data_IF_729079633794
#
_entry.id   IF_729079633794
#
_cell.length_a   1.000
_cell.length_b   1.000
_cell.length_c   1.000
_cell.angle_alpha   90.00
_cell.angle_beta   90.00
_cell.angle_gamma   90.00
#
_symmetry.space_group_name_H-M   'P 1'
#
loop_
_entity.id
_entity.type
_entity.pdbx_description
1 polymer ?
#
# COMPACT_ATOMS: atom_id res chain seq x y z
N UNK A 1 44.74 -26.00 52.66
CA UNK A 1 44.51 -24.45 52.29
C UNK A 1 43.75 -24.62 50.66
N UNK A 2 44.17 -25.98 50.23
CA UNK A 2 43.65 -25.84 48.52
C UNK A 2 41.87 -25.81 48.63
N UNK A 3 40.89 -26.07 49.62
CA UNK A 3 39.95 -26.28 49.96
C UNK A 3 38.88 -24.40 49.99
N UNK A 4 39.66 -23.74 50.42
CA UNK A 4 39.39 -22.69 50.57
C UNK A 4 39.29 -21.67 49.43
N UNK A 5 40.53 -22.06 48.84
CA UNK A 5 41.04 -21.38 47.35
C UNK A 5 39.80 -21.43 46.09
N UNK A 6 39.49 -22.21 45.71
CA UNK A 6 38.51 -23.18 45.23
C UNK A 6 37.34 -22.53 45.16
N UNK A 7 36.75 -22.51 46.73
CA UNK A 7 35.38 -21.70 47.11
C UNK A 7 35.35 -19.84 46.69
N UNK A 8 36.63 -19.70 47.13
CA UNK A 8 36.92 -18.12 46.89
C UNK A 8 36.96 -17.99 45.10
N UNK A 9 37.85 -18.61 44.50
CA UNK A 9 37.80 -18.82 42.63
C UNK A 9 36.19 -18.92 42.20
N UNK A 10 35.26 -19.83 42.82
CA UNK A 10 34.01 -20.06 42.36
C UNK A 10 33.38 -18.82 42.79
N UNK A 11 33.66 -18.61 43.33
CA UNK A 11 32.75 -17.42 44.30
C UNK A 11 32.73 -15.38 43.44
N UNK A 12 33.87 -15.61 43.01
CA UNK A 12 34.50 -14.03 42.36
C UNK A 12 34.09 -14.71 40.69
N UNK A 13 34.15 -15.92 40.34
CA UNK A 13 32.92 -16.15 38.63
C UNK A 13 31.68 -16.11 38.80
N UNK A 14 31.19 -16.21 40.09
CA UNK A 14 29.86 -15.86 39.96
C UNK A 14 29.84 -14.56 40.01
N UNK A 15 30.09 -13.63 40.94
CA UNK A 15 30.06 -12.17 40.87
C UNK A 15 30.61 -11.77 39.76
N UNK A 16 31.34 -12.11 38.58
CA UNK A 16 31.86 -11.48 37.17
C UNK A 16 30.49 -11.93 36.54
N UNK A 17 30.11 -13.32 36.43
CA UNK A 17 28.85 -13.48 35.34
C UNK A 17 27.60 -12.97 36.57
N UNK A 18 27.51 -12.48 37.35
CA UNK A 18 26.14 -11.73 37.63
C UNK A 18 26.51 -9.91 37.36
N UNK A 19 27.82 -9.59 37.61
CA UNK A 19 27.89 -8.27 36.90
C UNK A 19 27.96 -8.66 35.37
N UNK A 20 28.17 -9.48 34.59
CA UNK A 20 27.87 -9.87 33.22
C UNK A 20 26.70 -9.19 32.72
N UNK A 21 25.72 -10.47 33.31
CA UNK A 21 24.10 -10.07 33.35
C UNK A 21 23.85 -8.77 33.58
N UNK A 22 24.18 -7.95 34.48
CA UNK A 22 23.83 -7.05 35.23
C UNK A 22 23.80 -5.70 33.68
N UNK A 23 25.83 -5.76 33.27
CA UNK A 23 25.57 -4.81 32.23
C UNK A 23 25.19 -5.17 30.91
N UNK A 24 24.84 -6.45 30.75
CA UNK A 24 24.20 -6.81 29.68
C UNK A 24 22.87 -6.16 29.82
N UNK A 25 21.88 -6.52 31.00
CA UNK A 25 20.50 -6.16 30.77
C UNK A 25 20.11 -4.40 30.44
N UNK A 26 21.50 -3.86 31.32
CA UNK A 26 21.77 -2.27 30.86
C UNK A 26 21.50 -1.93 29.69
N UNK A 27 22.90 -2.59 28.78
CA UNK A 27 22.34 -2.35 27.52
C UNK A 27 21.35 -2.29 26.71
N UNK A 28 20.49 -3.44 26.62
CA UNK A 28 19.47 -3.80 26.20
C UNK A 28 18.40 -2.97 27.15
N UNK A 29 18.49 -2.20 27.87
CA UNK A 29 17.17 -1.25 28.50
C UNK A 29 18.06 -0.22 27.49
N UNK A 30 19.05 0.59 27.38
CA UNK A 30 19.67 1.29 26.58
C UNK A 30 19.18 1.24 25.01
N UNK A 31 19.72 0.19 24.14
CA UNK A 31 19.59 -0.34 23.10
C UNK A 31 17.56 0.13 22.96
N UNK A 32 17.27 -0.47 23.97
CA UNK A 32 15.45 -0.23 23.94
C UNK A 32 15.11 1.26 23.45
N UNK A 33 15.60 2.01 24.84
CA UNK A 33 15.42 3.41 24.65
C UNK A 33 15.87 4.06 23.77
N UNK A 34 17.10 3.77 23.21
CA UNK A 34 16.77 4.62 21.88
C UNK A 34 16.23 4.07 20.57
N UNK A 35 16.14 3.17 20.68
CA UNK A 35 15.37 2.77 19.56
C UNK A 35 14.00 3.37 19.74
N UNK A 36 13.05 3.30 21.26
CA UNK A 36 12.10 4.39 20.86
C UNK A 36 12.14 5.20 20.32
N UNK A 37 13.43 6.17 20.77
CA UNK A 37 13.60 7.60 20.48
C UNK A 37 13.80 7.92 18.94
N UNK A 38 14.68 6.75 18.26
CA UNK A 38 14.64 6.89 16.83
C UNK A 38 13.64 6.66 16.25
N UNK A 39 12.52 5.92 16.29
CA UNK A 39 11.25 5.76 15.97
C UNK A 39 10.46 6.61 16.30
N UNK A 40 10.67 7.80 17.52
CA UNK A 40 10.06 8.71 17.25
C UNK A 40 10.44 10.04 16.48
N UNK A 41 11.44 9.98 16.66
CA UNK A 41 12.40 11.06 15.98
C UNK A 41 11.62 10.81 14.05
N UNK A 42 11.66 9.45 13.47
CA UNK A 42 11.44 8.95 12.21
C UNK A 42 10.20 9.87 12.00
N UNK A 43 9.11 9.21 13.21
CA UNK A 43 7.46 9.62 12.89
C UNK A 43 7.62 11.19 12.98
N UNK A 44 8.50 11.46 13.47
CA UNK A 44 8.01 13.31 13.15
C UNK A 44 8.64 13.63 11.97
N UNK A 45 9.54 13.00 11.22
CA UNK A 45 10.23 13.53 10.09
C UNK A 45 9.17 12.89 9.16
N UNK A 46 8.70 11.89 9.35
CA UNK A 46 7.46 11.58 8.38
C UNK A 46 6.13 12.22 7.90
N UNK A 47 5.74 12.74 9.68
CA UNK A 47 4.82 13.62 9.58
C UNK A 47 4.71 14.99 8.54
N UNK A 48 6.15 15.62 9.39
CA UNK A 48 6.41 16.90 8.51
C UNK A 48 6.81 16.80 7.22
N UNK A 49 7.20 15.74 6.60
CA UNK A 49 7.12 15.52 5.09
C UNK A 49 6.07 15.02 4.61
N UNK A 50 4.84 14.78 5.22
CA UNK A 50 3.53 14.79 4.83
C UNK A 50 2.63 15.83 5.11
N UNK A 51 2.86 16.46 6.12
CA UNK A 51 2.14 17.80 6.07
C UNK A 51 2.54 18.81 4.82
N UNK A 52 4.05 18.89 4.63
CA UNK A 52 4.36 19.33 3.60
C UNK A 52 3.28 18.87 2.11
N UNK A 53 3.44 18.31 1.99
CA UNK A 53 3.11 17.26 0.76
C UNK A 53 1.40 17.70 0.35
N UNK A 54 0.64 17.37 1.50
CA UNK A 54 -0.61 17.44 1.62
C UNK A 54 -0.63 18.96 1.55
N UNK A 55 -0.45 19.92 2.30
CA UNK A 55 -0.52 21.76 1.46
C UNK A 55 -0.38 21.92 0.19
N UNK A 56 1.06 21.07 -0.31
CA UNK A 56 1.41 21.28 -1.64
C UNK A 56 0.62 20.61 -2.48
N UNK A 57 -0.27 19.85 -2.74
CA UNK A 57 -1.63 19.03 -2.92
C UNK A 57 -2.50 19.99 -2.86
N UNK A 58 -2.63 20.43 -1.73
CA UNK A 58 -4.06 21.90 -1.36
C UNK A 58 -4.25 22.80 -3.04
N UNK A 59 -3.24 23.33 -2.84
CA UNK A 59 -2.23 24.45 -3.52
C UNK A 59 -2.27 24.18 -5.28
N UNK A 60 -1.70 23.02 -5.67
CA UNK A 60 -1.60 22.16 -6.71
C UNK A 60 -3.02 22.13 -7.55
N UNK A 61 -3.62 21.20 -6.74
CA UNK A 61 -5.20 20.76 -7.47
C UNK A 61 -6.40 22.02 -7.71
N UNK A 62 -5.92 22.58 -7.05
CA UNK A 62 -7.30 24.69 -6.47
C UNK A 62 -6.75 24.85 -7.89
N UNK A 63 -5.40 24.96 -7.99
CA UNK A 63 -4.51 25.86 -9.45
C UNK A 63 -4.80 25.25 -10.75
N UNK A 64 -5.15 24.18 -10.65
CA UNK A 64 -5.67 22.95 -11.93
C UNK A 64 -7.46 23.14 -12.02
N UNK A 65 -7.83 23.23 -10.92
CA UNK A 65 -9.44 23.77 -10.79
C UNK A 65 -9.51 25.21 -11.43
N UNK A 66 -8.57 25.99 -11.10
CA UNK A 66 -8.75 27.32 -11.68
C UNK A 66 -8.45 27.40 -13.26
N UNK A 67 -7.47 27.06 -13.45
CA UNK A 67 -6.76 26.57 -14.70
C UNK A 67 -7.63 26.26 -15.56
N UNK A 68 -8.46 25.14 -14.99
CA UNK A 68 -9.44 24.41 -15.60
C UNK A 68 -10.73 24.84 -15.85
N UNK A 69 -10.83 26.17 -15.74
CA UNK A 69 -12.32 26.80 -15.66
C UNK A 69 -12.17 26.98 -17.39
N UNK A 70 -11.31 27.80 -17.89
CA UNK A 70 -11.07 28.22 -18.73
C UNK A 70 -11.27 26.71 -20.03
N UNK A 71 -10.65 25.73 -19.94
CA UNK A 71 -10.69 24.71 -20.66
C UNK A 71 -12.17 23.85 -20.85
N UNK A 72 -12.78 24.44 -19.20
CA UNK A 72 -14.47 23.99 -19.71
C UNK A 72 -15.26 24.84 -20.43
N UNK A 73 -14.73 25.75 -20.90
CA UNK A 73 -15.70 27.30 -20.84
C UNK A 73 -16.66 27.50 -19.61
N UNK A 74 -16.15 27.83 -18.51
CA UNK A 74 -16.69 27.88 -17.31
C UNK A 74 -16.16 29.64 -16.87
N UNK A 75 -17.35 30.38 -16.37
CA UNK A 75 -16.60 31.64 -15.76
C UNK A 75 -16.90 31.38 -14.42
N UNK A 76 -16.28 32.82 -13.47
CA UNK A 76 -16.65 33.04 -11.90
C UNK A 76 -17.82 33.38 -12.33
N UNK A 77 -18.83 32.66 -11.26
CA UNK A 77 -20.45 33.31 -10.65
C UNK A 77 -20.24 34.49 -10.11
N UNK A 78 -18.81 34.75 -9.28
CA UNK A 78 -18.84 36.02 -8.54
C UNK A 78 -17.90 36.80 -8.77
N UNK A 79 -17.41 38.40 -8.26
CA UNK A 79 -16.14 38.55 -8.44
C UNK A 79 -14.79 38.22 -8.47
N UNK A 80 -14.59 37.14 -8.41
CA UNK A 80 -13.33 36.45 -8.22
C UNK A 80 -12.50 35.94 -8.80
N UNK A 81 -12.48 36.54 -10.37
CA UNK A 81 -11.86 36.18 -11.38
C UNK A 81 -9.97 37.26 -11.27
N UNK A 82 -10.00 38.42 -10.38
CA UNK A 82 -9.34 38.65 -10.07
C UNK A 82 -8.35 38.37 -8.77
N UNK A 83 -8.79 37.86 -8.20
CA UNK A 83 -8.34 36.97 -6.97
C UNK A 83 -8.03 35.22 -7.76
N UNK A 84 -8.35 34.91 -8.26
CA UNK A 84 -8.04 33.55 -8.87
C UNK A 84 -6.36 34.15 -10.27
N UNK A 85 -6.16 35.46 -10.49
CA UNK A 85 -5.49 35.22 -11.24
C UNK A 85 -4.05 35.75 -10.57
N UNK A 86 -4.03 36.65 -9.19
CA UNK A 86 -3.38 36.54 -8.02
C UNK A 86 -2.76 35.15 -7.46
N UNK A 87 -3.84 34.53 -7.01
CA UNK A 87 -4.10 32.99 -6.98
C UNK A 87 -2.80 31.81 -7.68
N UNK A 88 -3.07 32.16 -8.67
CA UNK A 88 -2.31 31.28 -10.13
C UNK A 88 -0.78 31.89 -9.71
N UNK A 89 -0.61 33.17 -9.87
CA UNK A 89 0.71 33.46 -9.78
C UNK A 89 1.77 33.06 -8.13
N UNK A 90 1.00 32.21 -7.19
CA UNK A 90 1.29 32.14 -5.88
C UNK A 90 2.16 30.81 -5.74
N UNK A 91 3.69 30.87 -6.00
CA UNK A 91 4.44 29.62 -6.28
C UNK A 91 3.60 28.36 -4.91
N UNK A 92 3.82 27.28 -5.16
CA UNK A 92 3.45 26.38 -4.46
C UNK A 92 4.48 26.02 -3.42
N UNK A 93 5.81 25.90 -3.72
CA UNK A 93 6.94 25.43 -2.73
C UNK A 93 6.70 26.75 -1.71
N UNK A 94 6.67 27.81 -2.06
CA UNK A 94 6.72 29.09 -1.17
C UNK A 94 5.58 29.28 -0.15
N UNK A 95 4.89 29.33 -0.17
CA UNK A 95 3.30 29.28 0.28
C UNK A 95 3.60 29.10 1.73
N UNK A 96 3.48 30.10 2.45
CA UNK A 96 3.49 30.55 3.73
C UNK A 96 2.23 29.83 4.55
N UNK A 97 2.10 28.82 4.63
CA UNK A 97 1.14 27.86 5.47
C UNK A 97 1.28 28.45 6.70
N UNK A 98 -0.35 29.04 7.40
CA UNK A 98 0.23 29.59 8.15
C UNK A 98 -0.59 31.32 8.29
N UNK A 99 -0.32 31.71 7.00
CA UNK A 99 -1.44 33.32 7.03
C UNK A 99 -2.62 33.16 6.78
N UNK A 100 -3.60 34.01 6.95
CA UNK A 100 -4.97 33.89 7.23
C UNK A 100 -5.56 34.13 5.38
N UNK A 101 -4.17 34.82 4.93
CA UNK A 101 -5.07 35.19 3.55
C UNK A 101 -4.57 33.97 2.03
N UNK A 102 -4.04 33.20 2.33
CA UNK A 102 -4.09 31.60 1.36
C UNK A 102 -5.46 31.07 1.53
N UNK A 103 -5.42 31.18 3.02
CA UNK A 103 -6.78 30.36 3.23
C UNK A 103 -8.16 31.08 3.03
N UNK A 104 -8.44 32.19 3.67
CA UNK A 104 -9.34 33.01 3.24
C UNK A 104 -9.35 32.44 1.55
N UNK A 105 -8.74 33.20 0.39
CA UNK A 105 -8.23 33.44 -0.72
C UNK A 105 -9.08 31.75 -1.41
N UNK A 106 -8.44 30.43 -0.91
CA UNK A 106 -8.78 29.37 -1.32
C UNK A 106 -10.19 28.92 -0.81
N UNK A 107 -10.91 29.58 0.34
CA UNK A 107 -12.01 29.42 0.75
C UNK A 107 -13.13 29.62 0.02
N UNK A 108 -12.40 31.57 -0.27
CA UNK A 108 -13.29 32.00 -1.28
C UNK A 108 -13.43 31.59 -2.74
N UNK A 109 -12.25 31.09 -3.09
CA UNK A 109 -12.44 30.28 -4.60
C UNK A 109 -13.43 29.11 -4.83
N UNK A 110 -13.18 28.50 -3.46
CA UNK A 110 -14.14 27.27 -3.20
C UNK A 110 -15.63 27.25 -3.06
N UNK A 111 -15.91 28.31 -2.42
CA UNK A 111 -17.41 28.92 -2.72
C UNK A 111 -18.14 29.48 -4.01
N UNK A 112 -17.18 29.70 -4.89
CA UNK A 112 -17.68 30.01 -6.39
C UNK A 112 -17.96 28.88 -6.69
N UNK A 113 -19.52 28.97 -7.30
CA UNK A 113 -20.11 27.92 -8.42
C UNK A 113 -19.63 27.74 -9.55
N UNK A 114 -19.03 28.71 -10.28
CA UNK A 114 -17.99 27.96 -11.53
C UNK A 114 -17.29 27.20 -10.80
N UNK A 115 -16.19 27.66 -9.70
CA UNK A 115 -15.14 26.60 -9.71
C UNK A 115 -15.93 25.22 -9.26
N UNK A 116 -16.97 25.19 -8.28
CA UNK A 116 -17.55 23.87 -8.40
C UNK A 116 -17.85 23.08 -9.51
N UNK A 117 -18.76 23.31 -10.31
CA UNK A 117 -19.31 22.86 -11.96
C UNK A 117 -17.46 22.80 -12.36
N UNK A 118 -16.76 23.24 -12.43
CA UNK A 118 -14.95 22.66 -12.80
C UNK A 118 -14.71 21.49 -11.94
N UNK A 119 -14.62 21.62 -10.45
CA UNK A 119 -14.96 20.11 -9.65
C UNK A 119 -15.91 19.10 -10.33
N UNK A 120 -16.87 19.22 -10.19
CA UNK A 120 -17.83 18.36 -11.01
C UNK A 120 -16.94 17.54 -12.14
N UNK A 121 -16.44 17.92 -12.97
CA UNK A 121 -15.57 17.98 -14.26
C UNK A 121 -14.30 17.52 -13.91
N UNK A 122 -13.38 17.61 -12.64
CA UNK A 122 -12.64 16.94 -12.31
C UNK A 122 -11.57 15.78 -13.03
N UNK A 123 -12.70 14.93 -13.22
CA UNK A 123 -12.23 13.50 -14.19
C UNK A 123 -11.40 14.02 -15.44
N UNK A 124 -11.94 15.24 -16.15
CA UNK A 124 -11.45 15.32 -17.10
C UNK A 124 -9.93 16.97 -17.04
N UNK A 125 -10.21 17.28 -15.74
CA UNK A 125 -8.98 18.37 -15.29
C UNK A 125 -8.19 17.54 -14.59
N UNK A 126 -8.07 16.17 -14.35
CA UNK A 126 -7.27 15.42 -13.87
C UNK A 126 -6.83 15.26 -12.34
N UNK A 127 -8.15 16.29 -11.63
CA UNK A 127 -7.93 16.42 -10.19
C UNK A 127 -8.43 15.17 -9.32
N UNK A 128 -7.80 15.29 -8.36
CA UNK A 128 -8.13 13.84 -7.40
C UNK A 128 -9.36 13.78 -6.83
N UNK A 129 -10.18 12.76 -6.40
CA UNK A 129 -11.88 12.92 -6.03
C UNK A 129 -11.59 13.73 -4.69
N UNK A 130 -10.22 12.96 -3.89
CA UNK A 130 -10.21 13.40 -2.45
C UNK A 130 -10.28 14.46 -2.45
N UNK A 131 -9.75 15.57 -3.41
CA UNK A 131 -9.64 16.94 -3.13
C UNK A 131 -10.79 17.38 -2.67
N UNK A 132 -11.73 17.54 -2.71
CA UNK A 132 -12.85 18.13 -2.00
C UNK A 132 -12.71 18.19 -0.39
N UNK A 133 -12.41 17.00 0.33
CA UNK A 133 -11.85 16.77 1.75
C UNK A 133 -11.16 18.08 2.32
N UNK A 134 -9.93 18.59 1.30
CA UNK A 134 -9.06 19.18 2.38
C UNK A 134 -9.51 20.52 1.68
N UNK A 135 -10.27 20.91 0.69
CA UNK A 135 -11.05 22.47 0.49
C UNK A 135 -12.04 22.40 2.14
N UNK A 136 -12.76 21.55 2.35
CA UNK A 136 -13.69 21.10 3.29
C UNK A 136 -12.95 21.50 4.76
N UNK A 137 -11.40 20.95 4.88
CA UNK A 137 -10.88 21.10 6.04
C UNK A 137 -10.09 22.25 6.10
N UNK A 138 -10.24 23.27 5.18
CA UNK A 138 -8.13 24.33 4.98
C UNK A 138 -8.14 24.98 6.24
N UNK A 139 -9.43 24.98 6.94
CA UNK A 139 -9.16 25.99 7.93
C UNK A 139 -8.61 25.30 9.22
N UNK A 140 -8.16 23.91 9.09
CA UNK A 140 -7.52 23.12 9.75
C UNK A 140 -5.92 22.82 8.93
N UNK A 141 -5.48 22.85 7.60
CA UNK A 141 -4.73 22.26 7.07
C UNK A 141 -3.87 23.74 7.12
N UNK A 142 -4.25 24.62 7.01
CA UNK A 142 -3.76 25.88 6.96
C UNK A 142 -3.07 26.03 8.51
N UNK A 143 -3.39 25.62 9.27
CA UNK A 143 -2.93 26.17 10.45
C UNK A 143 -1.09 26.25 10.77
N UNK A 144 -0.76 26.89 11.48
CA UNK A 144 0.82 26.44 11.63
C UNK A 144 1.04 25.51 12.40
N UNK A 145 0.74 25.00 13.19
CA UNK A 145 0.81 23.78 13.78
C UNK A 145 -0.46 22.69 13.99
N UNK A 146 -0.59 22.49 12.17
CA UNK A 146 -1.35 21.73 11.86
C UNK A 146 -0.51 20.25 11.70
N UNK A 147 -0.82 19.24 12.66
CA UNK A 147 -0.38 17.75 12.37
C UNK A 147 -1.13 16.91 11.54
N UNK A 148 -0.93 16.34 10.55
CA UNK A 148 -1.48 15.65 9.38
C UNK A 148 -2.55 14.47 10.34
N UNK A 149 -3.85 14.37 10.15
CA UNK A 149 -4.29 12.59 10.83
C UNK A 149 -4.09 11.75 9.76
N UNK A 150 -4.15 10.59 10.16
CA UNK A 150 -4.35 9.13 9.05
C UNK A 150 -5.22 9.28 7.98
N UNK A 151 -6.01 9.93 7.65
CA UNK A 151 -6.87 9.97 6.82
C UNK A 151 -6.37 10.91 5.93
N UNK A 152 -5.63 12.16 6.43
CA UNK A 152 -5.03 13.34 5.57
C UNK A 152 -3.75 12.45 5.10
N UNK A 153 -3.31 11.41 5.83
CA UNK A 153 -1.93 11.10 5.11
C UNK A 153 -2.53 9.96 3.99
N UNK A 154 -3.40 8.99 3.86
CA UNK A 154 -4.20 8.37 3.11
C UNK A 154 -4.39 9.25 1.96
N UNK A 155 -5.03 10.39 1.89
CA UNK A 155 -5.17 11.33 0.88
C UNK A 155 -4.39 11.52 -0.06
N UNK A 156 -3.18 11.82 0.94
CA UNK A 156 -2.04 12.38 0.54
C UNK A 156 -1.51 11.89 -1.37
N UNK A 157 -1.95 12.74 -2.46
CA UNK A 157 -1.39 12.01 -3.25
C UNK A 157 0.65 12.86 -3.55
N UNK A 158 1.54 11.36 -3.14
CA UNK A 158 2.61 11.61 -3.29
C UNK A 158 3.19 10.28 -4.29
N UNK A 159 3.46 10.96 -5.76
CA UNK A 159 4.26 9.55 -6.58
C UNK A 159 5.16 9.18 -6.35
N UNK A 160 4.87 7.89 -5.80
CA UNK A 160 6.38 6.50 -5.89
C UNK A 160 7.26 6.48 -6.33
N UNK A 161 8.52 7.08 -6.36
CA UNK A 161 9.31 6.97 -7.20
C UNK A 161 10.22 5.75 -6.24
N UNK A 162 11.05 5.24 -7.52
CA UNK A 162 11.96 3.86 -7.21
C UNK A 162 11.24 2.80 -6.52
N UNK A 163 11.64 1.99 -5.64
CA UNK A 163 11.09 0.61 -4.99
C UNK A 163 11.03 1.14 -3.39
N UNK A 164 9.68 0.92 -2.42
CA UNK A 164 10.11 0.93 -1.61
C UNK A 164 9.83 -0.85 -0.67
N UNK A 165 10.35 -1.05 0.24
CA UNK A 165 10.43 -2.10 0.79
C UNK A 165 10.05 -2.08 2.59
N UNK A 166 8.69 -2.53 2.52
CA UNK A 166 8.48 -2.75 3.97
C UNK A 166 8.30 -4.17 4.24
N UNK A 167 9.22 -4.07 5.69
CA UNK A 167 8.85 -5.56 6.01
C UNK A 167 8.09 -5.74 7.26
N UNK A 168 7.51 -6.08 7.86
CA UNK A 168 6.40 -6.59 8.99
C UNK A 168 5.80 -8.19 9.21
N UNK A 169 5.18 -8.31 10.33
CA UNK A 169 4.75 -9.68 10.61
C UNK A 169 3.13 -9.35 10.96
N UNK A 170 2.73 -10.71 10.34
CA UNK A 170 1.08 -11.04 10.25
C UNK A 170 1.03 -12.80 11.18
N UNK A 171 0.72 -12.44 12.37
CA UNK A 171 0.70 -13.64 12.98
C UNK A 171 1.98 -14.40 13.40
N UNK A 172 2.76 -13.71 13.38
CA UNK A 172 4.27 -14.18 13.93
C UNK A 172 5.29 -14.71 12.40
N UNK A 173 4.50 -14.45 11.24
CA UNK A 173 5.02 -15.04 10.06
C UNK A 173 5.89 -13.37 9.38
N UNK A 174 6.92 -13.51 8.96
CA UNK A 174 7.18 -12.11 8.34
C UNK A 174 6.89 -12.18 6.90
N UNK A 175 6.61 -10.75 6.51
CA UNK A 175 6.36 -10.53 5.39
C UNK A 175 7.03 -9.19 4.96
N UNK A 176 7.37 -9.47 3.90
CA UNK A 176 8.02 -8.10 2.79
C UNK A 176 6.69 -7.82 1.81
N UNK A 177 6.47 -6.49 2.05
CA UNK A 177 5.24 -5.66 1.03
C UNK A 177 6.31 -5.19 -0.27
N UNK A 178 6.73 -5.03 -1.39
CA UNK A 178 7.57 -4.20 -2.33
C UNK A 178 6.77 -3.35 -2.95
N UNK A 179 6.44 -1.84 -2.94
CA UNK A 179 6.08 -1.29 -3.79
C UNK A 179 6.79 -0.52 -4.82
N UNK A 180 6.46 -0.45 -5.79
CA UNK A 180 6.91 0.06 -7.01
C UNK A 180 6.36 1.58 -7.69
N UNK A 181 7.01 2.26 -8.06
CA UNK A 181 6.52 2.91 -9.06
C UNK A 181 5.28 2.94 -10.37
N UNK A 182 4.36 2.89 -9.99
CA UNK A 182 3.36 2.98 -11.43
C UNK A 182 3.74 3.68 -12.33
N UNK A 183 3.92 4.86 -12.65
CA UNK A 183 4.41 5.37 -14.06
C UNK A 183 5.45 5.38 -14.79
N UNK A 184 4.90 5.42 -16.14
CA UNK A 184 5.64 5.15 -17.59
C UNK A 184 7.17 5.12 -17.00
N UNK A 185 8.00 6.42 -16.69
CA UNK A 185 9.57 6.58 -16.37
C UNK A 185 9.25 5.42 -15.33
N UNK A 186 9.14 5.02 -14.20
CA UNK A 186 9.45 4.37 -12.79
C UNK A 186 9.11 2.62 -13.66
N UNK A 187 8.46 2.08 -14.35
CA UNK A 187 8.22 1.01 -14.92
C UNK A 187 9.84 0.42 -15.29
N UNK A 188 10.84 0.84 -16.19
CA UNK A 188 12.14 0.06 -16.37
C UNK A 188 12.89 0.02 -15.56
N UNK A 189 12.76 0.89 -14.09
CA UNK A 189 13.54 0.45 -13.15
C UNK A 189 13.55 -0.81 -11.94
N UNK A 190 11.99 -1.53 -11.74
CA UNK A 190 12.08 -2.06 -11.24
C UNK A 190 11.79 -3.85 -11.82
N UNK A 191 11.62 -3.66 -12.97
CA UNK A 191 11.43 -5.13 -13.73
C UNK A 191 12.57 -6.56 -13.48
N UNK A 192 13.33 -5.99 -12.84
CA UNK A 192 14.65 -6.86 -12.77
C UNK A 192 15.22 -7.17 -11.05
N UNK A 193 14.18 -6.28 -10.64
CA UNK A 193 14.36 -6.46 -8.94
C UNK A 193 13.60 -7.75 -8.18
N UNK A 194 12.75 -8.42 -9.06
CA UNK A 194 11.47 -9.16 -8.72
C UNK A 194 12.17 -10.60 -9.30
N UNK A 195 13.49 -11.22 -8.59
CA UNK A 195 13.87 -12.41 -8.78
C UNK A 195 12.84 -13.44 -7.24
N UNK A 196 11.96 -14.36 -6.91
CA UNK A 196 11.68 -14.74 -5.80
C UNK A 196 10.43 -13.97 -5.24
N UNK A 197 9.43 -13.45 -6.03
CA UNK A 197 8.31 -13.16 -5.60
C UNK A 197 7.33 -14.05 -5.22
N UNK A 198 6.95 -14.15 -4.13
CA UNK A 198 5.75 -15.64 -3.96
C UNK A 198 4.42 -14.91 -4.43
N UNK A 199 3.79 -13.49 -4.61
CA UNK A 199 2.76 -12.89 -4.98
C UNK A 199 2.92 -11.96 -5.73
N UNK A 200 2.09 -11.69 -6.73
CA UNK A 200 1.81 -10.04 -7.36
C UNK A 200 0.49 -9.70 -6.86
N UNK A 201 0.76 -8.54 -6.36
CA UNK A 201 -1.63 -7.75 -6.02
C UNK A 201 -1.06 -6.31 -7.29
N UNK A 202 -1.59 -6.21 -8.37
CA UNK A 202 -2.01 -5.88 -9.31
C UNK A 202 -3.24 -5.35 -8.70
N UNK A 203 -2.73 -3.87 -8.61
CA UNK A 203 -4.02 -2.79 -7.98
C UNK A 203 -4.64 -1.77 -9.33
N UNK A 204 -5.96 -2.05 -9.56
CA UNK A 204 -6.52 -1.12 -10.79
C UNK A 204 -7.27 -0.53 -10.35
N UNK A 205 -7.69 1.15 -10.90
CA UNK A 205 -7.89 2.31 -10.39
C UNK A 205 -9.65 2.08 -11.13
N UNK A 206 -10.79 1.07 -10.85
CA UNK A 206 -11.83 0.98 -11.08
C UNK A 206 -12.38 2.22 -11.99
N UNK A 207 -12.62 3.13 -11.14
CA UNK A 207 -13.29 4.58 -11.22
C UNK A 207 -12.64 5.58 -12.82
N UNK A 208 -11.09 4.66 -13.26
CA UNK A 208 -10.11 5.66 -14.21
C UNK A 208 -10.67 5.12 -15.52
N UNK A 209 -11.99 4.45 -15.76
CA UNK A 209 -12.07 4.28 -17.01
C UNK A 209 -12.51 5.37 -17.83
N UNK A 210 -13.13 6.41 -17.32
CA UNK A 210 -13.27 8.06 -18.02
C UNK A 210 -12.54 8.78 -17.70
N UNK A 211 -11.50 8.44 -18.04
CA UNK A 211 -9.99 9.46 -17.65
C UNK A 211 -8.88 9.10 -18.22
N UNK A 212 -8.13 10.43 -19.07
CA UNK A 212 -6.97 10.04 -19.54
C UNK A 212 -5.57 10.15 -18.78
N UNK A 213 -4.70 9.45 -19.67
CA UNK A 213 -3.43 9.27 -18.82
C UNK A 213 -2.93 10.94 -18.41
N UNK A 214 -2.09 11.12 -17.27
CA UNK A 214 -1.40 12.43 -16.95
C UNK A 214 -0.41 12.81 -17.76
N UNK A 215 0.44 11.75 -18.57
CA UNK A 215 1.68 12.02 -19.47
C UNK A 215 1.21 11.70 -20.53
N UNK A 216 -0.08 11.75 -21.00
CA UNK A 216 -0.62 11.53 -22.57
C UNK A 216 -2.10 11.52 -22.52
N UNK A 217 -2.71 12.62 -22.76
CA UNK A 217 -3.98 12.58 -23.39
C UNK A 217 -4.72 12.42 -23.67
N UNK A 218 -4.32 11.74 -24.85
CA UNK A 218 -4.63 10.93 -25.95
C UNK A 218 -4.88 9.32 -25.82
N UNK A 219 -4.23 9.07 -24.13
CA UNK A 219 -4.19 7.86 -23.80
C UNK A 219 -5.52 7.48 -22.66
N UNK A 220 -6.27 6.35 -22.43
CA UNK A 220 -7.19 6.18 -21.74
C UNK A 220 -6.30 5.15 -20.64
N UNK A 221 -6.71 5.63 -19.07
CA UNK A 221 -6.34 5.42 -18.18
C UNK A 221 -5.82 3.55 -18.13
N UNK A 222 -7.12 3.17 -18.45
CA UNK A 222 -7.94 2.07 -18.14
C UNK A 222 -7.55 0.48 -18.67
N UNK A 223 -7.67 1.62 -20.09
CA UNK A 223 -6.80 0.31 -21.46
C UNK A 223 -4.92 0.51 -21.07
N UNK A 224 -4.29 1.89 -20.87
CA UNK A 224 -2.90 1.70 -20.33
C UNK A 224 -3.19 0.59 -19.32
N UNK A 225 -4.11 0.71 -18.36
CA UNK A 225 -3.68 -0.51 -17.21
C UNK A 225 -4.01 -2.08 -17.49
N UNK A 226 -4.87 -1.86 -18.32
CA UNK A 226 -4.95 -3.38 -19.36
C UNK A 226 -3.92 -4.21 -19.71
N UNK A 227 -2.97 -2.61 -20.56
CA UNK A 227 -2.12 -3.85 -21.36
C UNK A 227 -0.77 -3.83 -20.42
N UNK A 228 -0.60 -2.90 -19.21
CA UNK A 228 0.17 -3.15 -18.63
C UNK A 228 -0.04 -4.39 -17.48
N UNK A 229 -1.47 -4.35 -17.11
CA UNK A 229 -1.54 -5.82 -16.50
C UNK A 229 -0.66 -7.30 -17.37
N UNK A 230 -1.22 -7.27 -18.84
CA UNK A 230 -1.21 -7.74 -19.70
C UNK A 230 0.09 -8.59 -20.02
N UNK A 231 1.10 -7.45 -19.97
CA UNK A 231 2.51 -7.53 -20.12
C UNK A 231 2.82 -7.94 -18.88
N UNK A 232 2.44 -7.67 -17.75
CA UNK A 232 2.73 -8.33 -16.11
C UNK A 232 2.70 -9.63 -15.87
N UNK A 233 1.26 -9.95 -15.79
CA UNK A 233 0.74 -10.95 -16.02
C UNK A 233 1.59 -12.72 -16.79
N UNK A 234 2.00 -12.27 -17.92
CA UNK A 234 2.45 -12.74 -18.96
C UNK A 234 3.99 -12.81 -19.39
N UNK A 235 4.56 -11.97 -18.33
CA UNK A 235 6.00 -11.98 -17.94
C UNK A 235 7.05 -13.57 -17.66
N UNK A 236 7.97 -13.72 -17.70
CA UNK A 236 8.62 -14.77 -17.92
C UNK A 236 9.49 -15.31 -16.81
N UNK A 237 9.50 -13.74 -15.76
CA UNK A 237 9.81 -13.81 -14.73
C UNK A 237 8.93 -13.60 -13.42
N UNK A 238 7.81 -14.08 -14.10
CA UNK A 238 6.45 -14.08 -13.36
C UNK A 238 5.91 -15.55 -13.27
N UNK A 239 6.49 -16.46 -13.76
CA UNK A 239 5.73 -17.61 -14.83
C UNK A 239 4.74 -18.46 -13.55
N UNK A 240 6.00 -18.55 -12.54
CA UNK A 240 5.61 -19.02 -11.25
C UNK A 240 5.09 -18.47 -10.32
N UNK A 241 4.91 -17.12 -10.18
CA UNK A 241 4.31 -16.57 -9.23
C UNK A 241 2.97 -16.08 -9.16
N UNK A 242 2.23 -16.52 -7.94
CA UNK A 242 0.86 -16.00 -7.98
C UNK A 242 0.63 -14.79 -8.39
N UNK A 243 -1.10 -14.75 -9.04
CA UNK A 243 -1.01 -13.39 -8.92
C UNK A 243 -2.66 -13.00 -8.52
N UNK A 244 -2.86 -11.82 -7.78
CA UNK A 244 -3.91 -11.84 -7.72
C UNK A 244 -4.50 -9.90 -8.30
N UNK A 245 -5.81 -9.54 -8.33
CA UNK A 245 -6.13 -8.26 -9.03
C UNK A 245 -6.76 -7.54 -7.46
N UNK A 246 -6.20 -6.36 -7.48
CA UNK A 246 -7.26 -5.28 -6.15
C UNK A 246 -7.34 -4.22 -7.25
N UNK A 247 -8.67 -5.09 -7.39
CA UNK A 247 -9.99 -3.93 -7.64
C UNK A 247 -10.23 -2.70 -6.93
N UNK A 248 -9.97 -1.14 -6.98
CA UNK A 248 -9.66 -0.54 -6.14
C UNK A 248 -10.47 0.71 -6.61
N UNK A 249 -10.91 1.78 -5.51
CA UNK A 249 -11.85 2.90 -6.02
C UNK A 249 -13.10 2.14 -6.48
N UNK A 250 -13.94 1.59 -6.02
CA UNK A 250 -15.31 -0.15 -6.39
C UNK A 250 -16.41 1.02 -6.04
N UNK A 251 -16.37 2.24 -5.05
CA UNK A 251 -17.21 2.81 -4.13
C UNK A 251 -17.70 4.23 -5.02
N UNK A 252 -16.57 4.56 -6.02
CA UNK A 252 -16.01 6.13 -6.76
C UNK A 252 -16.78 5.16 -8.20
N UNK A 253 -16.52 4.00 -8.48
CA UNK A 253 -17.19 3.08 -9.86
C UNK A 253 -18.64 3.17 -9.98
N UNK A 254 -18.74 2.73 -8.78
CA UNK A 254 -20.25 2.29 -8.81
C UNK A 254 -21.45 3.37 -8.65
N UNK A 255 -20.81 4.91 -7.81
CA UNK A 255 -21.07 6.21 -8.12
C UNK A 255 -21.56 6.39 -9.77
N UNK A 256 -20.36 6.40 -10.46
CA UNK A 256 -19.99 6.91 -11.81
C UNK A 256 -20.94 6.53 -12.62
N UNK A 257 -21.36 4.84 -12.29
CA UNK A 257 -22.28 3.85 -13.34
C UNK A 257 -23.84 4.28 -12.74
N UNK A 258 -24.19 4.52 -11.53
CA UNK A 258 -25.56 4.93 -11.47
C UNK A 258 -25.90 6.54 -11.51
N UNK A 259 -24.98 7.50 -11.97
CA UNK A 259 -25.03 8.16 -12.34
C UNK A 259 -25.27 8.32 -13.98
N UNK A 260 -24.71 7.66 -14.99
CA UNK A 260 -25.10 7.17 -16.28
C UNK A 260 -23.96 7.73 -16.76
N UNK A 261 -22.78 7.72 -16.33
CA UNK A 261 -21.20 7.32 -17.00
C UNK A 261 -21.25 5.84 -17.39
N UNK A 262 -20.89 5.83 -18.77
CA UNK A 262 -21.27 5.13 -19.55
C UNK A 262 -19.38 4.18 -19.67
N UNK A 263 -19.53 3.05 -19.15
CA UNK A 263 -18.18 2.14 -19.79
C UNK A 263 -17.66 2.39 -21.01
N UNK A 264 -18.55 2.62 -22.11
CA UNK A 264 -18.29 2.78 -23.50
C UNK A 264 -17.11 3.62 -23.76
N UNK A 265 -16.79 4.80 -22.94
CA UNK A 265 -16.01 5.72 -23.28
C UNK A 265 -14.48 4.53 -22.90
N UNK A 266 -14.40 3.79 -22.61
CA UNK A 266 -13.16 2.93 -22.14
C UNK A 266 -13.62 1.84 -22.99
N UNK A 267 -14.38 1.18 -23.09
CA UNK A 267 -14.81 -0.17 -23.69
C UNK A 267 -16.00 -0.18 -25.11
N UNK A 268 -15.39 -0.03 -26.32
CA UNK A 268 -16.47 -0.15 -27.44
C UNK A 268 -17.04 -0.94 -27.13
N UNK A 269 -16.52 -2.19 -27.14
CA UNK A 269 -17.46 -3.70 -26.91
C UNK A 269 -18.78 -3.56 -26.12
N UNK A 270 -18.93 -2.37 -24.98
CA UNK A 270 -19.47 -2.74 -23.98
C UNK A 270 -21.30 -2.40 -24.24
N UNK A 271 -21.91 -3.25 -23.77
CA UNK A 271 -23.46 -2.76 -24.68
C UNK A 271 -23.66 -2.27 -22.89
N UNK A 272 -24.13 -1.06 -23.10
CA UNK A 272 -24.52 -0.02 -22.48
C UNK A 272 -25.58 -0.13 -21.50
N UNK A 273 -25.24 -0.34 -20.28
CA UNK A 273 -25.68 -0.96 -19.29
C UNK A 273 -25.34 0.10 -17.73
N UNK A 274 -26.68 0.56 -17.25
CA UNK A 274 -26.09 1.36 -15.89
C UNK A 274 -26.35 0.60 -14.73
N UNK A 275 -25.80 -0.73 -14.91
CA UNK A 275 -25.75 -1.44 -14.14
C UNK A 275 -24.29 -2.03 -13.70
N UNK A 276 -23.78 -1.45 -12.36
CA UNK A 276 -22.97 -2.07 -11.48
C UNK A 276 -22.16 -3.17 -11.14
N UNK A 277 -23.20 -3.92 -11.56
CA UNK A 277 -23.02 -5.76 -11.03
C UNK A 277 -22.56 -6.06 -12.48
N UNK A 278 -22.59 -5.62 -13.53
CA UNK A 278 -22.91 -5.86 -14.67
C UNK A 278 -21.51 -5.58 -15.40
N UNK A 279 -21.62 -4.01 -15.17
CA UNK A 279 -19.76 -3.31 -15.53
C UNK A 279 -18.75 -3.87 -14.68
N UNK A 280 -19.22 -4.20 -13.36
CA UNK A 280 -17.80 -4.95 -12.70
C UNK A 280 -17.18 -6.45 -13.06
N UNK A 281 -18.50 -7.05 -13.50
CA UNK A 281 -18.27 -8.29 -14.32
C UNK A 281 -17.42 -8.11 -15.49
N UNK A 282 -17.85 -7.38 -16.33
CA UNK A 282 -17.10 -6.86 -17.39
C UNK A 282 -15.87 -6.63 -17.43
N UNK A 283 -15.47 -5.20 -16.42
CA UNK A 283 -14.04 -5.06 -16.31
C UNK A 283 -13.40 -6.42 -15.79
N UNK A 284 -13.48 -7.19 -14.92
CA UNK A 284 -13.14 -8.15 -14.31
C UNK A 284 -12.93 -9.32 -15.29
N UNK A 285 -13.82 -10.01 -16.79
CA UNK A 285 -13.50 -10.27 -17.30
C UNK A 285 -12.34 -9.95 -18.13
N UNK A 286 -12.41 -8.51 -18.32
CA UNK A 286 -11.22 -8.15 -19.52
C UNK A 286 -10.03 -8.36 -18.67
N UNK A 287 -9.45 -8.08 -17.37
CA UNK A 287 -8.68 -8.42 -16.89
C UNK A 287 -8.26 -9.57 -16.72
N UNK A 288 -8.89 -10.22 -16.49
CA UNK A 288 -8.52 -11.82 -16.12
C UNK A 288 -8.20 -12.33 -17.21
N UNK A 289 -9.03 -12.31 -18.53
CA UNK A 289 -8.60 -13.05 -19.81
C UNK A 289 -7.20 -12.77 -19.72
N UNK A 290 -6.50 -11.34 -19.79
CA UNK A 290 -5.41 -11.40 -20.11
C UNK A 290 -4.51 -12.33 -19.33
N UNK A 291 -4.24 -12.78 -18.72
CA UNK A 291 -4.21 -14.02 -18.02
C UNK A 291 -3.72 -15.23 -18.51
N UNK A 292 -2.77 -15.58 -19.85
CA UNK A 292 -3.32 -16.70 -20.74
C UNK A 292 -2.51 -17.75 -19.81
N UNK A 293 -1.71 -17.72 -18.84
CA UNK A 293 -1.21 -19.24 -18.36
C UNK A 293 -2.35 -19.82 -18.07
N UNK A 294 -3.16 -21.09 -18.09
CA UNK A 294 -4.16 -21.22 -17.99
C UNK A 294 -3.67 -22.14 -16.31
N UNK A 295 -2.11 -22.46 -15.80
CA UNK A 295 -2.43 -23.15 -14.65
C UNK A 295 -2.10 -22.18 -13.68
N UNK A 296 -2.11 -20.81 -13.44
CA UNK A 296 -2.06 -19.77 -12.81
C UNK A 296 -3.42 -19.26 -12.83
N UNK A 297 -4.01 -19.37 -11.32
CA UNK A 297 -5.57 -18.75 -11.05
C UNK A 297 -4.81 -17.33 -10.09
N UNK A 298 -6.06 -16.49 -11.26
CA UNK A 298 -5.99 -15.09 -10.30
C UNK A 298 -7.02 -14.85 -9.40
N UNK A 299 -6.59 -14.39 -8.92
CA UNK A 299 -7.85 -13.83 -7.57
C UNK A 299 -7.97 -12.70 -7.40
N UNK A 300 -9.42 -11.93 -7.59
CA UNK A 300 -10.04 -10.76 -7.87
C UNK A 300 -10.09 -10.55 -6.35
N UNK A 301 -10.32 -9.21 -5.72
CA UNK A 301 -10.44 -8.59 -4.94
C UNK A 301 -10.80 -7.31 -5.19
N UNK A 302 -12.44 -6.48 -4.48
CA UNK A 302 -12.67 -5.40 -4.81
C UNK A 302 -12.54 -4.75 -3.23
N UNK A 303 -12.24 -3.42 -3.52
CA UNK A 303 -11.68 -2.45 -2.82
C UNK A 303 -12.08 -1.32 -2.75
N UNK A 304 -12.64 -0.34 -1.73
CA UNK A 304 -12.72 0.86 -1.47
C UNK A 304 -11.64 1.45 -0.58
N UNK A 305 -10.70 2.16 -1.24
CA UNK A 305 -9.31 2.44 -0.71
C UNK A 305 -9.53 3.35 0.76
N UNK A 306 -10.58 3.84 0.90
CA UNK A 306 -10.48 4.40 2.20
C UNK A 306 -11.70 3.74 3.54
N UNK A 307 -11.91 2.46 3.11
CA UNK A 307 -12.43 1.92 4.19
C UNK A 307 -11.09 0.43 4.77
N UNK A 308 -10.23 1.08 5.57
CA UNK A 308 -9.64 0.60 6.41
C UNK A 308 -9.72 -1.15 6.73
N UNK A 309 -11.13 -1.32 6.75
CA UNK A 309 -11.69 -2.77 7.23
C UNK A 309 -11.62 -3.44 6.20
N UNK A 310 -12.43 -2.90 5.40
CA UNK A 310 -11.97 -3.68 3.82
C UNK A 310 -11.16 -3.79 3.51
N UNK A 311 -10.17 -3.34 3.40
CA UNK A 311 -8.46 -3.52 3.28
C UNK A 311 -7.50 -4.42 4.06
N UNK A 312 -8.38 -4.33 5.40
CA UNK A 312 -7.77 -5.16 6.60
C UNK A 312 -8.31 -7.05 6.37
N UNK A 313 -9.88 -6.64 5.73
CA UNK A 313 -10.17 -7.73 5.28
C UNK A 313 -9.38 -8.89 3.87
N UNK A 314 -9.77 -7.70 3.00
CA UNK A 314 -8.79 -8.62 1.96
C UNK A 314 -6.90 -8.70 2.07
N UNK A 315 -6.50 -7.84 2.71
CA UNK A 315 -5.29 -8.32 3.27
C UNK A 315 -5.20 -9.51 4.10
N UNK A 316 -5.76 -9.75 4.77
CA UNK A 316 -6.67 -11.59 5.64
C UNK A 316 -6.83 -12.37 4.65
N UNK A 317 -7.19 -12.15 3.98
CA UNK A 317 -7.19 -13.18 2.47
C UNK A 317 -6.33 -13.25 2.01
N UNK A 318 -5.19 -12.24 1.61
CA UNK A 318 -3.81 -12.76 0.53
C UNK A 318 -2.69 -13.15 1.81
N UNK A 319 -2.86 -13.26 3.31
CA UNK A 319 -2.32 -13.73 3.81
C UNK A 319 -2.37 -15.07 4.13
N UNK A 320 -3.69 -15.20 3.95
CA UNK A 320 -4.43 -16.51 4.10
C UNK A 320 -3.92 -17.51 3.36
N UNK A 321 -4.36 -16.99 1.52
CA UNK A 321 -4.09 -17.59 0.65
C UNK A 321 -2.34 -18.73 0.20
N UNK A 322 -1.80 -17.72 0.64
CA UNK A 322 0.13 -18.20 0.38
C UNK A 322 -0.11 -19.69 1.61
N UNK A 323 -0.74 -19.36 2.24
CA UNK A 323 -0.35 -20.20 3.43
C UNK A 323 -0.70 -22.01 3.83
N UNK A 324 -1.72 -22.21 2.45
CA UNK A 324 -1.60 -23.34 1.70
C UNK A 324 -0.72 -24.19 1.27
N UNK A 325 0.00 -23.54 -0.02
CA UNK A 325 1.07 -23.69 -0.64
C UNK A 325 2.40 -23.07 -0.02
N UNK A 326 2.48 -21.88 0.71
CA UNK A 326 3.69 -21.73 1.25
C UNK A 326 3.99 -22.27 2.06
N UNK A 327 2.94 -22.78 3.49
CA UNK A 327 2.95 -23.97 4.44
C UNK A 327 3.79 -25.05 4.04
N UNK A 328 3.11 -25.77 3.17
CA UNK A 328 3.61 -26.75 2.30
C UNK A 328 5.51 -26.65 1.72
N UNK A 329 5.98 -25.50 0.63
CA UNK A 329 6.67 -25.18 0.81
C UNK A 329 7.97 -24.66 2.07
N UNK A 330 7.37 -23.78 2.91
CA UNK A 330 8.09 -23.19 4.07
C UNK A 330 8.57 -24.52 4.46
N UNK A 331 7.31 -25.35 5.47
CA UNK A 331 7.82 -26.82 5.78
C UNK A 331 9.32 -27.52 4.93
N UNK A 332 9.05 -27.67 3.97
CA UNK A 332 10.08 -28.35 2.57
C UNK A 332 11.19 -27.64 3.42
N UNK A 333 11.47 -25.97 2.66
CA UNK A 333 12.62 -25.47 2.78
C UNK A 333 13.20 -25.07 4.23
N UNK A 334 12.45 -25.20 5.37
CA UNK A 334 12.69 -24.87 6.75
C UNK A 334 13.23 -26.34 7.27
N UNK A 335 12.31 -27.78 6.90
CA UNK A 335 13.09 -28.74 7.10
C UNK A 335 14.52 -29.31 6.59
N UNK A 336 14.17 -28.83 5.10
CA UNK A 336 15.54 -29.46 4.72
C UNK A 336 17.13 -28.22 4.74
N UNK A 337 16.29 -27.06 5.26
CA UNK A 337 17.58 -26.33 5.38
C UNK A 337 18.53 -26.04 6.80
N UNK A 338 16.93 -26.83 7.60
CA UNK A 338 17.66 -27.26 9.40
C UNK A 338 17.66 -28.52 9.97
N UNK A 339 17.86 -29.10 8.79
CA UNK A 339 17.98 -31.18 9.80
C UNK A 339 19.67 -30.72 9.86
N UNK A 340 20.57 -29.81 9.96
CA UNK A 340 21.11 -29.84 11.00
C UNK A 340 21.15 -28.67 11.99
N UNK A 341 20.41 -28.46 12.25
CA UNK A 341 20.58 -27.35 13.51
C UNK A 341 18.62 -27.72 14.07
N UNK A 342 18.35 -29.27 14.09
CA UNK A 342 16.98 -29.35 14.53
C UNK A 342 17.08 -30.43 15.93
N UNK A 343 18.52 -30.32 16.65
CA UNK A 343 18.93 -30.37 17.85
C UNK A 343 18.32 -29.88 19.43
N UNK A 344 17.16 -28.48 18.67
CA UNK A 344 16.89 -27.49 19.77
C UNK A 344 15.63 -27.08 19.43
N UNK A 345 14.11 -27.72 18.84
CA UNK A 345 13.34 -27.40 18.39
C UNK A 345 12.30 -28.32 19.28
N UNK A 346 11.43 -28.08 19.95
CA UNK A 346 9.95 -28.98 20.84
C UNK A 346 9.43 -29.08 19.58
N UNK A 347 9.47 -30.21 18.73
CA UNK A 347 8.25 -30.83 17.93
C UNK A 347 6.50 -30.63 18.97
N UNK A 348 6.54 -30.83 19.77
CA UNK A 348 5.13 -30.32 20.66
C UNK A 348 4.32 -29.48 20.24
N UNK A 349 5.09 -28.23 19.86
CA UNK A 349 4.36 -27.06 19.53
C UNK A 349 3.47 -26.75 18.11
N UNK A 350 4.34 -27.26 17.64
CA UNK A 350 3.89 -27.10 16.22
C UNK A 350 2.82 -28.55 15.73
N UNK A 351 3.19 -30.01 16.74
CA UNK A 351 2.33 -30.45 16.31
C UNK A 351 0.63 -30.08 16.89
N UNK A 352 0.72 -29.39 18.08
CA UNK A 352 -0.42 -28.73 18.11
C UNK A 352 -1.20 -27.59 17.47
N UNK A 353 -0.49 -27.31 16.51
CA UNK A 353 -1.08 -26.22 15.45
C UNK A 353 -1.47 -27.11 14.14
N UNK A 354 -0.70 -27.63 13.48
CA UNK A 354 -0.95 -28.40 13.05
C UNK A 354 -2.37 -29.34 13.47
N UNK A 355 -2.44 -30.25 14.54
CA UNK A 355 -4.21 -30.83 15.17
C UNK A 355 -4.83 -29.76 15.14
N UNK A 356 -4.76 -28.17 15.29
CA UNK A 356 -5.71 -27.59 15.76
C UNK A 356 -6.63 -27.52 14.21
N UNK A 357 -5.67 -27.63 13.12
CA UNK A 357 -5.74 -27.14 11.80
C UNK A 357 -6.63 -28.43 10.77
N UNK A 358 -6.70 -29.53 11.56
CA UNK A 358 -6.85 -30.83 10.78
C UNK A 358 -6.05 -31.36 9.37
N UNK A 359 -4.62 -30.87 9.75
CA UNK A 359 -4.17 -31.73 8.27
C UNK A 359 -3.20 -32.77 8.89
N UNK A 360 -4.12 -33.92 8.97
CA UNK A 360 -3.39 -35.27 9.31
C UNK A 360 -2.42 -36.30 8.20
N UNK A 361 -2.32 -35.59 6.89
CA UNK A 361 -1.57 -35.77 6.26
C UNK A 361 0.11 -35.29 6.67
N UNK A 362 0.23 -34.15 7.45
CA UNK A 362 1.36 -33.67 7.21
C UNK A 362 1.87 -33.96 8.85
N UNK A 363 0.93 -34.39 9.77
CA UNK A 363 1.53 -34.99 10.86
C UNK A 363 2.33 -36.56 10.81
N UNK A 364 1.92 -37.42 9.82
CA UNK A 364 2.36 -38.50 9.66
C UNK A 364 3.75 -38.54 8.54
N UNK A 365 3.81 -36.85 7.95
CA UNK A 365 5.13 -36.56 7.66
C UNK A 365 6.11 -36.16 8.54
N UNK A 366 5.70 -35.61 9.73
CA UNK A 366 6.41 -35.24 11.20
C UNK A 366 7.08 -36.67 11.62
N UNK A 367 6.07 -37.39 11.92
CA UNK A 367 6.38 -38.72 12.54
C UNK A 367 7.33 -39.62 11.76
N UNK A 368 7.62 -39.39 10.50
CA UNK A 368 8.80 -40.17 9.45
C UNK A 368 9.37 -39.73 9.23
N UNK A 369 9.46 -38.19 9.48
CA UNK A 369 10.90 -37.23 10.00
C UNK A 369 11.31 -37.33 11.22
N UNK A 370 11.31 -37.35 12.33
CA UNK A 370 11.18 -37.85 13.59
C UNK A 370 11.91 -39.27 13.42
N UNK A 371 11.30 -40.51 13.17
CA UNK A 371 12.27 -41.81 12.88
C UNK A 371 13.14 -41.64 12.15
N UNK A 372 13.55 -40.53 10.54
CA UNK A 372 14.55 -40.26 10.13
C UNK A 372 15.51 -39.83 11.43
N UNK A 373 15.29 -38.95 12.15
CA UNK A 373 16.28 -38.27 13.38
C UNK A 373 16.51 -39.14 14.45
N UNK A 374 15.58 -40.57 14.39
CA UNK A 374 16.17 -41.38 15.82
C UNK A 374 16.98 -42.52 14.77
N UNK A 375 16.93 -42.77 13.45
CA UNK A 375 17.32 -43.22 12.61
C UNK A 375 18.59 -42.26 12.27
N UNK A 376 19.39 -41.62 12.37
CA UNK A 376 20.45 -40.90 12.30
C UNK A 376 20.92 -40.64 13.59
N UNK A 377 20.69 -41.73 14.53
CA UNK A 377 21.79 -41.49 15.94
C UNK A 377 22.14 -43.01 15.72
N UNK A 378 23.07 -43.15 15.12
CA UNK A 378 24.24 -44.04 14.94
C UNK A 378 25.99 -43.21 14.74
#
# INVERSE_FOLDING_TARGET
MGNRKNKKKNKQKELERLKSIERNRRIEESIKKESEKYEQEVKLLLLDLFKTAIQMNLVLHTKILVMGMEKLDLEFETENESLANDFLEVEETICKFGSDELKETIKTLWKDPGLKKAFENRSILQVPDTHSYYLDQIDRITKRKYVPTDQDILYCRIPTTGVKVVDFFVNDVPWKIVDVGGQRSERRKWIHQFDDVTMIIYVVAMSEYDQDLYEDETVNRMRESLELFKSTANNEYFEKTACSILFNKFDIFGQKIKNGISLSKCFDDFEEKFDVEVAKEFITNKFTSCATNEHRKVYNYYSCGIDTENIKAVFTFFFAMPSQEFLVKYSKSVIVKNVRCMQVFKFDRFRELLDKRGIKEEIDLIERAEDLVCLCKI
#
